data_IF_911528791147
#
_entry.id   IF_911528791147
#
_cell.length_a   1.000
_cell.length_b   1.000
_cell.length_c   1.000
_cell.angle_alpha   90.00
_cell.angle_beta   90.00
_cell.angle_gamma   90.00
#
_symmetry.space_group_name_H-M   'P 1'
#
loop_
_entity.id
_entity.type
_entity.pdbx_description
1 polymer ?
#
# COMPACT_ATOMS: atom_id res chain seq x y z
N UNK A 1 10.88 -20.45 13.69
CA UNK A 1 9.73 -21.68 14.54
C UNK A 1 8.39 -20.77 14.85
N UNK A 2 8.32 -20.12 15.32
CA UNK A 2 7.67 -19.20 16.22
C UNK A 2 6.49 -18.95 14.98
N UNK A 3 6.91 -18.12 13.81
CA UNK A 3 6.06 -17.23 12.69
C UNK A 3 5.83 -18.01 12.28
N UNK A 4 6.40 -19.90 12.27
CA UNK A 4 5.33 -20.83 10.95
C UNK A 4 4.24 -21.24 11.97
N UNK A 5 4.48 -21.41 13.00
CA UNK A 5 3.67 -22.02 13.93
C UNK A 5 2.24 -21.22 14.02
N UNK A 6 2.11 -19.80 14.23
CA UNK A 6 1.25 -18.65 14.12
C UNK A 6 0.91 -18.64 13.08
N UNK A 7 1.65 -18.87 11.67
CA UNK A 7 1.38 -18.64 10.17
C UNK A 7 0.21 -20.01 9.64
N UNK A 8 0.07 -21.55 10.70
CA UNK A 8 -0.08 -22.29 10.59
C UNK A 8 -1.76 -22.31 11.18
N UNK A 9 -1.45 -21.48 12.41
CA UNK A 9 -2.69 -21.95 13.59
C UNK A 9 -3.93 -20.84 12.60
N UNK A 10 -3.30 -19.38 11.99
CA UNK A 10 -4.46 -18.83 11.39
C UNK A 10 -4.49 -19.15 10.09
N UNK A 11 -3.78 -19.76 9.80
CA UNK A 11 -4.68 -20.83 8.17
C UNK A 11 -5.64 -21.59 8.67
N UNK A 12 -5.37 -22.80 9.64
CA UNK A 12 -6.42 -23.37 9.98
C UNK A 12 -7.44 -23.26 10.83
N UNK A 13 -7.62 -22.27 11.51
CA UNK A 13 -8.64 -21.17 12.10
C UNK A 13 -9.57 -20.58 10.90
N UNK A 14 -8.94 -19.65 9.92
CA UNK A 14 -9.53 -18.87 9.22
C UNK A 14 -10.19 -20.31 8.52
N UNK A 15 -9.80 -21.22 7.93
CA UNK A 15 -10.57 -22.44 6.90
C UNK A 15 -11.57 -22.99 7.89
N UNK A 16 -11.26 -23.36 8.91
CA UNK A 16 -12.32 -23.81 9.92
C UNK A 16 -13.41 -22.71 10.52
N UNK A 17 -13.24 -21.90 10.15
CA UNK A 17 -14.54 -20.88 11.21
C UNK A 17 -14.89 -19.62 10.24
N UNK A 18 -13.91 -19.45 8.83
CA UNK A 18 -14.14 -18.55 8.29
C UNK A 18 -14.61 -18.81 6.60
N UNK A 19 -13.57 -19.54 5.78
CA UNK A 19 -13.82 -20.69 4.51
C UNK A 19 -12.28 -19.99 3.69
N UNK A 20 -11.98 -20.89 3.02
CA UNK A 20 -10.72 -21.61 2.71
C UNK A 20 -10.31 -20.83 1.71
N UNK A 21 -10.85 -19.84 1.26
CA UNK A 21 -10.14 -19.01 0.53
C UNK A 21 -9.82 -17.70 0.68
N UNK A 22 -10.29 -17.18 1.93
CA UNK A 22 -9.76 -16.33 3.17
C UNK A 22 -8.79 -16.50 3.94
N UNK A 23 -8.74 -18.11 4.18
CA UNK A 23 -7.32 -18.61 4.63
C UNK A 23 -6.44 -18.42 3.72
N UNK A 24 -6.50 -19.61 1.59
CA UNK A 24 -5.70 -19.58 1.44
C UNK A 24 -4.91 -17.87 1.14
N UNK A 25 -5.82 -16.70 0.70
CA UNK A 25 -5.13 -15.71 0.60
C UNK A 25 -4.35 -14.52 1.39
N UNK A 26 -5.18 -14.75 2.82
CA UNK A 26 -3.96 -14.51 4.26
C UNK A 26 -2.68 -15.14 4.21
N UNK A 27 -2.91 -16.63 4.04
CA UNK A 27 -1.16 -17.49 3.56
C UNK A 27 -0.79 -17.03 2.47
N UNK A 28 -0.86 -16.53 1.34
CA UNK A 28 -0.13 -15.80 0.30
C UNK A 28 -0.11 -15.23 0.42
N UNK A 29 -0.57 -13.43 1.60
CA UNK A 29 -0.30 -12.62 1.92
C UNK A 29 1.07 -12.68 2.52
N UNK A 30 1.27 -13.57 3.80
CA UNK A 30 2.19 -14.38 4.53
C UNK A 30 3.33 -14.58 3.68
N UNK A 31 3.31 -15.08 2.83
CA UNK A 31 4.28 -16.17 2.24
C UNK A 31 4.80 -14.91 1.19
N UNK A 32 4.13 -14.26 0.38
CA UNK A 32 4.25 -12.96 -0.08
C UNK A 32 5.17 -12.32 0.42
N UNK A 33 5.12 -11.47 1.80
CA UNK A 33 5.75 -10.44 2.44
C UNK A 33 6.88 -11.20 2.92
N UNK A 34 7.08 -12.00 3.55
CA UNK A 34 8.24 -13.34 3.80
C UNK A 34 9.27 -13.41 2.52
N UNK A 35 9.11 -13.79 1.51
CA UNK A 35 9.81 -14.49 0.65
C UNK A 35 10.20 -13.10 -0.38
N UNK A 36 8.81 -12.84 -0.93
CA UNK A 36 9.15 -11.87 -2.08
C UNK A 36 9.49 -10.57 -1.38
N UNK A 37 9.49 -9.97 -0.32
CA UNK A 37 9.34 -8.79 0.19
C UNK A 37 10.60 -8.55 1.06
N UNK A 38 10.46 -9.72 2.20
CA UNK A 38 11.37 -9.10 3.04
C UNK A 38 12.63 -10.14 2.66
N UNK A 39 12.90 -11.26 2.16
CA UNK A 39 13.78 -12.36 1.58
C UNK A 39 14.91 -11.08 0.40
N UNK A 40 13.66 -11.30 -0.53
CA UNK A 40 14.49 -10.84 -2.20
C UNK A 40 14.43 -9.53 -2.48
N UNK A 41 13.79 -8.75 -2.16
CA UNK A 41 13.50 -7.48 -2.86
C UNK A 41 13.85 -5.91 -1.75
N UNK A 42 13.86 -6.14 -0.54
CA UNK A 42 13.77 -5.40 0.78
C UNK A 42 15.15 -4.61 0.36
N UNK A 43 16.93 -5.29 0.13
CA UNK A 43 17.61 -5.20 -0.25
C UNK A 43 18.10 -5.01 -1.41
N UNK A 44 17.29 -5.51 -2.82
CA UNK A 44 18.00 -5.94 -3.92
C UNK A 44 17.31 -4.81 -5.15
N UNK A 45 16.19 -3.99 -5.25
CA UNK A 45 15.61 -2.95 -5.48
C UNK A 45 15.24 -1.91 -5.27
N UNK A 46 15.43 -0.61 -6.05
CA UNK A 46 14.62 0.66 -5.61
C UNK A 46 12.87 0.30 -5.88
N UNK A 47 12.34 -0.60 -6.40
CA UNK A 47 11.03 -0.71 -6.67
C UNK A 47 10.29 -1.60 -5.34
N UNK A 48 11.10 -1.91 -4.28
CA UNK A 48 10.70 -2.53 -3.06
C UNK A 48 9.66 -2.69 -2.60
N UNK A 49 9.46 -1.18 -2.30
CA UNK A 49 8.22 -0.72 -2.01
C UNK A 49 6.81 -0.55 -2.65
N UNK A 50 7.46 -0.48 -4.09
CA UNK A 50 5.98 -0.81 -5.12
C UNK A 50 5.86 -2.08 -5.03
N UNK A 51 6.30 -2.92 -5.13
CA UNK A 51 6.41 -4.67 -5.27
C UNK A 51 5.80 -4.93 -3.74
N UNK A 52 6.69 -4.37 -2.89
CA UNK A 52 6.19 -4.97 -1.16
C UNK A 52 4.87 -4.93 -0.87
N UNK A 53 4.51 -3.24 -1.47
CA UNK A 53 2.97 -2.66 -1.45
C UNK A 53 2.00 -3.79 -1.53
N UNK A 54 1.95 -4.93 -2.65
CA UNK A 54 1.23 -5.62 -2.86
C UNK A 54 0.55 -6.67 -1.53
N UNK A 55 2.00 -6.91 -0.67
CA UNK A 55 1.65 -7.86 0.82
C UNK A 55 0.59 -7.00 1.44
N UNK A 56 0.55 -5.53 1.97
CA UNK A 56 -0.13 -5.13 2.41
C UNK A 56 -1.31 -4.80 1.67
N UNK A 57 -1.50 -5.02 0.45
CA UNK A 57 -2.70 -4.69 -0.09
C UNK A 57 -3.33 -5.72 -0.31
N UNK A 58 -3.31 -6.90 0.43
CA UNK A 58 -3.72 -8.36 0.38
C UNK A 58 -5.15 -8.72 1.51
N UNK A 59 -4.63 -7.69 2.58
CA UNK A 59 -6.01 -7.73 3.41
C UNK A 59 -7.22 -7.42 3.12
N UNK A 60 -7.11 -6.52 2.69
CA UNK A 60 -8.58 -6.34 2.36
C UNK A 60 -9.59 -6.81 1.01
N UNK A 61 -8.53 -7.64 0.88
CA UNK A 61 -9.29 -8.76 -0.36
C UNK A 61 -10.16 -10.09 0.61
N UNK A 62 -8.61 -10.34 1.22
CA UNK A 62 -9.01 -11.51 2.79
C UNK A 62 -10.46 -11.04 3.45
N UNK A 63 -10.19 -9.96 3.95
CA UNK A 63 -11.74 -9.68 4.16
C UNK A 63 -13.23 -9.53 3.64
N UNK A 64 -12.72 -9.03 2.37
CA UNK A 64 -13.79 -9.17 1.04
C UNK A 64 -14.18 -10.68 0.88
N UNK A 65 -13.02 -11.39 0.80
CA UNK A 65 -13.61 -13.23 0.57
C UNK A 65 -13.88 -13.60 1.81
N UNK A 66 -13.82 -13.47 3.20
CA UNK A 66 -14.19 -13.84 4.41
C UNK A 66 -15.67 -13.51 4.65
N UNK A 67 -16.20 -12.19 4.12
CA UNK A 67 -17.41 -11.95 3.99
C UNK A 67 -18.30 -12.50 3.11
N UNK A 68 -17.90 -13.08 1.87
CA UNK A 68 -18.92 -12.97 0.49
C UNK A 68 -18.20 -14.42 -0.03
N UNK A 69 -17.20 -15.29 0.68
CA UNK A 69 -16.81 -16.56 -0.07
C UNK A 69 -16.22 -16.13 -1.79
N UNK A 70 -16.07 -14.86 -1.78
CA UNK A 70 -15.28 -14.87 -3.31
C UNK A 70 -15.29 -13.40 -3.84
N UNK A 71 -14.23 -13.70 -5.08
CA UNK A 71 -13.15 -12.15 -4.93
C UNK A 71 -14.18 -11.43 -5.98
N UNK A 72 -14.94 -10.66 -5.83
CA UNK A 72 -15.77 -9.42 -6.90
C UNK A 72 -14.94 -8.42 -7.24
N UNK A 73 -15.67 -7.66 -8.18
CA UNK A 73 -14.79 -6.26 -8.58
C UNK A 73 -14.40 -5.32 -7.56
N UNK A 74 -15.21 -5.15 -6.70
CA UNK A 74 -14.68 -4.25 -5.39
C UNK A 74 -13.65 -4.88 -4.87
N UNK A 75 -13.42 -6.09 -4.47
CA UNK A 75 -12.47 -6.58 -3.45
C UNK A 75 -10.84 -6.31 -4.17
N UNK A 76 -11.02 -5.95 -6.07
CA UNK A 76 -9.76 -5.84 -6.47
C UNK A 76 -9.02 -4.10 -6.47
N UNK A 77 -9.92 -3.51 -6.76
CA UNK A 77 -10.67 -2.25 -6.52
C UNK A 77 -10.10 -1.78 -5.20
N UNK A 78 -10.24 -2.26 -3.93
CA UNK A 78 -9.88 -2.09 -2.34
C UNK A 78 -8.53 -2.61 -2.32
N UNK A 79 -8.03 -3.85 -3.44
CA UNK A 79 -6.56 -3.94 -3.50
C UNK A 79 -5.64 -2.81 -3.76
N UNK A 80 -6.06 -2.31 -5.01
CA UNK A 80 -5.37 -1.24 -5.92
C UNK A 80 -5.30 0.01 -5.27
N UNK A 81 -6.18 0.64 -3.92
CA UNK A 81 -6.52 1.58 -3.59
C UNK A 81 -5.38 1.52 -2.58
N UNK A 82 -4.84 0.74 -1.80
CA UNK A 82 -3.96 -0.21 -0.93
C UNK A 82 -2.89 -0.09 -1.32
N UNK A 83 -2.59 -0.83 -2.47
CA UNK A 83 -1.20 -0.79 -3.35
C UNK A 83 -1.05 0.35 -3.66
N UNK A 84 -1.72 1.28 -4.81
CA UNK A 84 -1.46 2.78 -5.17
C UNK A 84 -0.75 3.69 -3.44
N UNK A 85 -1.45 3.77 -2.85
CA UNK A 85 -1.33 4.46 -1.45
C UNK A 85 0.05 4.01 -0.88
N UNK A 86 0.32 2.86 -0.93
CA UNK A 86 1.79 2.67 -0.02
C UNK A 86 2.72 3.33 -0.71
N UNK A 87 3.45 3.31 -2.08
CA UNK A 87 4.77 4.31 -2.54
C UNK A 87 4.20 5.64 -2.13
N UNK A 88 3.57 6.96 -1.97
CA UNK A 88 3.64 8.04 -1.69
C UNK A 88 3.69 8.33 -0.74
N UNK A 89 3.11 7.43 0.42
CA UNK A 89 3.26 6.84 1.73
C UNK A 89 4.50 6.64 2.50
N UNK A 90 5.13 5.93 1.76
CA UNK A 90 6.54 4.97 2.11
C UNK A 90 7.96 6.29 1.60
N UNK A 91 7.25 6.82 0.69
CA UNK A 91 8.89 8.32 0.13
C UNK A 91 8.36 8.82 0.83
N UNK A 92 7.26 9.52 1.35
CA UNK A 92 7.33 10.51 2.04
C UNK A 92 7.68 10.57 2.83
N UNK A 93 8.08 9.58 4.19
CA UNK A 93 8.91 8.94 4.99
C UNK A 93 10.23 8.55 4.52
N UNK A 94 10.30 8.33 3.31
CA UNK A 94 11.96 7.93 3.04
C UNK A 94 12.68 9.47 2.50
N UNK A 95 12.68 10.06 2.51
CA UNK A 95 12.29 11.39 1.89
C UNK A 95 13.15 12.16 3.38
N UNK A 96 12.29 11.75 4.58
CA UNK A 96 12.61 12.17 5.95
C UNK A 96 13.29 11.69 6.84
N UNK A 97 13.83 9.84 6.76
CA UNK A 97 14.58 8.92 6.80
C UNK A 97 15.81 8.79 5.83
N UNK A 98 15.77 9.38 4.77
CA UNK A 98 16.81 9.58 3.35
C UNK A 98 18.10 8.60 4.20
N UNK A 99 18.84 9.21 5.08
CA UNK A 99 19.95 8.84 5.93
C UNK A 99 20.13 7.69 6.77
N UNK A 100 18.96 7.05 6.54
CA UNK A 100 18.35 6.25 7.84
C UNK A 100 18.38 4.80 7.39
N UNK A 101 18.31 4.81 5.80
CA UNK A 101 17.83 3.99 4.92
C UNK A 101 19.17 3.88 4.53
N UNK A 102 20.04 4.87 3.84
CA UNK A 102 20.94 4.97 3.39
C UNK A 102 22.20 4.27 4.44
N UNK A 103 22.45 4.49 5.58
CA UNK A 103 23.06 3.54 6.44
C UNK A 103 22.79 1.96 6.78
N UNK A 104 21.25 1.98 6.68
CA UNK A 104 21.54 0.45 6.17
C UNK A 104 21.02 -0.41 5.00
N UNK A 105 21.27 0.50 4.52
CA UNK A 105 21.78 -0.55 2.72
C UNK A 105 20.16 -0.74 2.08
N UNK A 106 19.73 -0.24 2.46
CA UNK A 106 18.08 -0.10 1.81
C UNK A 106 18.12 0.96 0.94
N UNK A 107 18.24 0.53 -0.74
CA UNK A 107 17.89 1.30 -1.75
C UNK A 107 16.51 1.91 -2.11
N UNK A 108 16.06 2.76 -0.95
CA UNK A 108 15.12 3.78 -1.39
C UNK A 108 15.23 4.57 -1.98
N UNK A 109 13.75 5.15 -2.87
CA UNK A 109 14.21 5.58 -4.12
C UNK A 109 14.62 7.10 -3.94
N UNK A 110 14.68 8.10 -2.77
CA UNK A 110 15.13 8.90 -2.34
C UNK A 110 16.80 8.96 -2.32
N UNK A 111 17.16 7.66 -2.09
CA UNK A 111 19.03 7.48 -1.60
C UNK A 111 19.31 7.05 -2.86
N UNK A 112 18.61 6.03 -3.90
CA UNK A 112 18.98 6.08 -4.97
C UNK A 112 18.55 7.03 -6.26
N UNK A 113 17.75 7.69 -6.15
CA UNK A 113 17.43 8.59 -7.41
C UNK A 113 17.23 10.18 -7.05
N UNK A 114 17.41 10.27 -5.39
CA UNK A 114 17.80 11.43 -4.88
C UNK A 114 16.15 12.37 -4.80
N UNK A 115 15.86 13.47 -3.84
CA UNK A 115 14.51 13.79 -3.19
C UNK A 115 13.76 14.03 -4.52
N UNK A 116 14.08 15.09 -5.77
CA UNK A 116 13.30 15.39 -6.71
C UNK A 116 12.94 14.48 -7.46
N UNK A 117 13.44 13.68 -7.72
CA UNK A 117 12.30 12.26 -8.83
C UNK A 117 11.56 11.81 -7.80
N UNK A 118 11.86 11.26 -6.34
CA UNK A 118 10.98 10.60 -5.18
C UNK A 118 9.96 11.54 -5.55
N UNK A 119 10.37 12.88 -5.37
CA UNK A 119 8.53 13.65 -5.01
C UNK A 119 7.56 13.32 -6.26
N UNK A 120 8.43 13.71 -7.94
CA UNK A 120 7.64 13.88 -8.89
C UNK A 120 6.81 12.03 -9.28
N UNK A 121 7.25 11.08 -8.56
CA UNK A 121 6.74 9.83 -8.29
C UNK A 121 5.75 10.12 -7.34
N UNK A 122 5.79 10.59 -6.70
CA UNK A 122 4.75 10.61 -5.21
C UNK A 122 3.30 11.06 -5.46
N UNK A 123 3.84 12.28 -6.65
CA UNK A 123 2.59 13.35 -7.17
C UNK A 123 1.86 12.05 -8.08
N UNK A 124 2.64 11.48 -8.84
CA UNK A 124 1.82 10.57 -9.89
C UNK A 124 0.95 9.28 -9.30
N UNK A 125 1.71 8.82 -8.24
CA UNK A 125 1.45 7.66 -7.50
C UNK A 125 -0.77 8.38 -6.71
N UNK A 126 0.24 9.85 -6.26
CA UNK A 126 -0.72 10.43 -5.89
C UNK A 126 -2.47 10.51 -6.32
N UNK A 127 -2.15 10.87 -8.09
CA UNK A 127 -3.57 11.16 -8.75
C UNK A 127 -3.53 9.63 -9.05
N UNK A 128 -2.88 8.27 -9.00
CA UNK A 128 -3.45 7.67 -9.66
C UNK A 128 -4.02 6.61 -8.28
N UNK A 129 -3.67 6.82 -7.39
CA UNK A 129 -4.69 6.65 -6.48
C UNK A 129 -6.05 7.13 -6.06
N UNK A 130 -6.18 8.53 -6.18
CA UNK A 130 -7.58 9.23 -6.34
C UNK A 130 -8.22 8.78 -7.49
N UNK A 131 -7.57 8.37 -8.57
CA UNK A 131 -8.44 8.17 -9.64
C UNK A 131 -8.95 6.17 -9.30
N UNK A 132 -7.94 5.95 -8.93
CA UNK A 132 -8.89 4.42 -8.40
C UNK A 132 -9.68 4.63 -7.52
N UNK A 133 -9.44 5.11 -6.37
CA UNK A 133 -10.68 5.53 -4.97
C UNK A 133 -12.53 5.72 -6.05
N UNK A 134 -12.41 6.21 -6.94
CA UNK A 134 -13.37 6.88 -7.93
C UNK A 134 -13.54 5.38 -8.33
N UNK A 135 -13.46 4.44 -8.74
CA UNK A 135 -13.78 3.42 -9.56
C UNK A 135 -14.72 3.11 -8.60
N UNK A 136 -15.21 3.08 -7.14
CA UNK A 136 -15.84 2.28 -6.86
C UNK A 136 -17.31 3.00 -6.90
N UNK A 137 -17.38 4.22 -6.81
CA UNK A 137 -18.42 4.93 -7.04
C UNK A 137 -19.24 4.70 -8.48
N UNK A 138 -17.94 5.25 -9.38
CA UNK A 138 -18.36 4.97 -10.77
C UNK A 138 -19.17 3.66 -11.16
N UNK A 139 -18.88 2.16 -10.80
CA UNK A 139 -19.17 1.18 -10.83
C UNK A 139 -20.34 0.60 -10.09
N UNK A 140 -20.78 1.95 -9.30
CA UNK A 140 -21.96 1.73 -8.53
C UNK A 140 -22.11 0.26 -7.02
N UNK A 141 -20.59 0.62 -6.93
CA UNK A 141 -19.92 -0.19 -5.43
C UNK A 141 -19.93 0.21 -4.59
N UNK A 142 -20.18 1.77 -4.57
CA UNK A 142 -20.12 2.53 -3.09
C UNK A 142 -20.87 3.61 -3.17
N UNK A 143 -21.64 4.27 -2.24
CA UNK A 143 -22.73 5.01 -2.20
C UNK A 143 -22.37 6.80 -2.03
N UNK A 144 -23.18 7.80 -2.08
CA UNK A 144 -22.83 9.13 -1.93
C UNK A 144 -22.36 9.45 -1.19
N UNK A 145 -22.23 9.02 -0.03
CA UNK A 145 -20.99 9.49 1.24
C UNK A 145 -19.81 9.01 1.12
N UNK A 146 -19.56 7.84 0.24
CA UNK A 146 -17.93 7.50 -0.33
C UNK A 146 -17.45 8.23 -0.88
N UNK A 147 -18.56 8.94 -2.03
CA UNK A 147 -18.24 9.61 -3.40
C UNK A 147 -17.70 11.15 -2.95
N UNK A 148 -18.24 11.31 -2.16
CA UNK A 148 -17.89 12.94 -1.37
C UNK A 148 -16.80 13.31 -0.36
N UNK A 149 -16.98 11.63 0.10
CA UNK A 149 -16.07 11.52 1.60
C UNK A 149 -14.23 11.62 0.40
N UNK A 150 -14.45 10.47 -0.67
CA UNK A 150 -13.19 10.78 -1.41
C UNK A 150 -13.11 11.62 -2.35
N UNK A 151 -13.88 12.28 -2.57
CA UNK A 151 -13.61 13.48 -3.57
C UNK A 151 -12.91 14.75 -2.37
N UNK A 152 -13.26 14.96 -0.83
CA UNK A 152 -12.69 16.02 -0.41
C UNK A 152 -11.09 15.12 0.15
N UNK A 153 -11.52 14.18 0.52
CA UNK A 153 -9.93 13.41 0.99
C UNK A 153 -9.26 13.25 0.10
N UNK A 154 -9.41 13.03 -0.87
CA UNK A 154 -8.59 12.48 -2.13
C UNK A 154 -8.00 14.07 -2.41
N UNK A 155 -8.91 15.41 -2.47
CA UNK A 155 -8.74 16.32 -2.71
C UNK A 155 -7.49 16.94 -2.14
N UNK A 156 -7.53 16.99 -0.38
CA UNK A 156 -6.72 17.45 0.62
C UNK A 156 -5.20 16.43 0.44
N UNK A 157 -5.36 15.20 -0.19
CA UNK A 157 -4.30 14.48 -0.85
C UNK A 157 -3.43 14.66 -1.38
N UNK A 158 -4.59 14.88 -2.61
CA UNK A 158 -3.36 15.86 -3.93
C UNK A 158 -2.94 16.67 -3.59
N UNK A 159 -3.58 17.93 -2.70
CA UNK A 159 -3.01 19.56 -2.20
C UNK A 159 -1.30 18.86 -1.43
N UNK A 160 -1.52 18.08 -0.47
CA UNK A 160 0.04 17.70 0.00
C UNK A 160 0.68 17.02 -0.83
N UNK A 161 0.30 16.22 -1.77
CA UNK A 161 1.24 15.89 -2.91
C UNK A 161 2.08 16.94 -3.84
N UNK A 162 1.07 18.09 -4.29
CA UNK A 162 1.44 18.99 -4.77
C UNK A 162 2.87 19.92 -3.83
N UNK A 163 1.97 20.29 -2.79
CA UNK A 163 3.25 20.31 -2.16
C UNK A 163 4.26 20.17 -1.58
N UNK A 164 4.57 18.80 -1.56
CA UNK A 164 5.91 18.10 -1.44
C UNK A 164 6.09 18.20 -2.86
N UNK A 165 5.69 18.29 -4.14
CA UNK A 165 6.54 18.49 -5.17
C UNK A 165 7.38 19.90 -5.63
N UNK A 166 6.48 20.57 -4.96
CA UNK A 166 6.47 22.22 -4.82
C UNK A 166 7.86 22.38 -4.16
N UNK A 167 7.14 22.52 -2.90
CA UNK A 167 8.31 22.90 -1.64
C UNK A 167 9.42 21.94 -1.82
N UNK A 168 9.03 20.62 -1.19
CA UNK A 168 10.04 19.58 -0.99
C UNK A 168 10.14 19.66 0.32
N UNK A 169 11.72 19.35 0.72
CA UNK A 169 11.95 19.24 1.85
C UNK A 169 11.60 18.11 3.50
N UNK A 170 12.15 18.00 4.16
CA UNK A 170 11.61 17.00 5.27
C UNK A 170 10.23 17.71 6.15
N UNK A 171 10.19 18.74 6.23
CA UNK A 171 8.75 19.56 7.22
C UNK A 171 7.46 18.57 6.49
N UNK A 172 7.50 18.94 4.64
CA UNK A 172 6.38 19.01 3.85
C UNK A 172 5.94 17.73 4.26
N UNK A 173 7.22 16.99 3.85
CA UNK A 173 7.60 15.32 3.35
C UNK A 173 6.59 14.42 4.83
N UNK A 174 7.65 15.25 5.62
CA UNK A 174 6.64 14.74 7.30
C UNK A 174 5.22 14.85 6.92
N UNK A 175 4.47 16.45 6.77
CA UNK A 175 3.15 16.36 7.02
C UNK A 175 2.21 16.00 6.13
N UNK A 176 2.89 15.38 4.99
CA UNK A 176 1.77 14.60 4.28
C UNK A 176 1.96 12.90 4.84
N UNK A 177 3.39 12.24 5.68
CA UNK A 177 3.43 11.30 5.88
C UNK A 177 2.42 10.89 6.66
N UNK A 178 1.84 12.19 7.96
CA UNK A 178 1.11 12.14 8.96
C UNK A 178 -0.17 12.31 8.76
#
# INVERSE_FOLDING_TARGET
SYGLALSLISYYVMAGYVNLLAALLSLAGIFYYVIFYSVLLKKATVQNIVIGGGAGAIPPMVGWAAATGHLGLAAWILFAIVFMWTPPHFWALAIVRMKDYEKAGVPMMPVVHGEVKTRRHILIYTIELVAVTLLLPIFNLAGTVYLVSSLVLGGFLLYAAWRVFKVGGNKVAWTMYR
#
